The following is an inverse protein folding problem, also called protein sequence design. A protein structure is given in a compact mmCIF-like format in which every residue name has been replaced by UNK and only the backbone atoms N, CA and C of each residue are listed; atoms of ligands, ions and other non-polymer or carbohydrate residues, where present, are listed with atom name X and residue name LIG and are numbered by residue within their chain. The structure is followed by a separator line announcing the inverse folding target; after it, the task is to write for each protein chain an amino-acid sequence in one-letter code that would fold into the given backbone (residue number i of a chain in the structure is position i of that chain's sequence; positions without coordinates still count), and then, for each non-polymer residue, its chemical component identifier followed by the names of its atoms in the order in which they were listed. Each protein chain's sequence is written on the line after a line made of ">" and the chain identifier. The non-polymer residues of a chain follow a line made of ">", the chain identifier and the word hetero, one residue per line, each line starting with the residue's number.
data_IF_203663256871
#
_entry.id   IF_203663256871
#
_cell.length_a   1.000
_cell.length_b   1.000
_cell.length_c   1.000
_cell.angle_alpha   90.00
_cell.angle_beta   90.00
_cell.angle_gamma   90.00
#
_symmetry.space_group_name_H-M   'P 1'
#
loop_
_entity.id
_entity.type
_entity.pdbx_description
1 polymer ?
#
# COMPACT_ATOMS: atom_id res chain seq x y z
N UNK A 1 -0.05 0.42 14.26
CA UNK A 1 0.40 1.47 13.83
C UNK A 1 -0.75 2.30 14.60
N UNK A 2 -1.89 1.36 13.89
CA UNK A 2 -3.65 1.95 14.14
C UNK A 2 -4.38 1.14 14.14
N UNK A 3 -5.60 0.70 16.01
CA UNK A 3 -6.18 -0.15 15.74
C UNK A 3 -7.79 0.82 15.59
N UNK A 4 -8.53 0.45 14.41
CA UNK A 4 -9.95 0.79 14.24
C UNK A 4 -11.42 -0.25 15.45
N UNK A 5 -12.22 0.56 15.81
CA UNK A 5 -13.09 0.38 16.66
C UNK A 5 -13.44 -1.51 16.22
N UNK A 6 -13.59 -1.91 14.82
CA UNK A 6 -14.11 -2.97 14.67
C UNK A 6 -12.73 -4.18 14.32
N UNK A 7 -11.64 -3.58 15.30
CA UNK A 7 -10.43 -4.89 14.73
C UNK A 7 -9.34 -5.05 14.09
N UNK A 8 -9.47 -3.40 13.01
CA UNK A 8 -8.39 -4.00 12.05
C UNK A 8 -7.02 -3.23 12.32
N UNK A 9 -5.86 -3.08 11.37
CA UNK A 9 -4.98 -3.10 12.48
C UNK A 9 -4.32 -2.43 10.88
N UNK A 10 -3.89 -0.87 11.04
CA UNK A 10 -2.65 -0.56 10.44
C UNK A 10 -1.13 -1.00 10.50
N UNK A 11 -0.82 -2.37 9.59
CA UNK A 11 0.64 -2.79 10.19
C UNK A 11 2.07 -2.63 9.20
N UNK A 12 2.35 -2.25 9.64
CA UNK A 12 4.09 -1.74 8.80
C UNK A 12 4.47 -3.20 9.03
N UNK A 13 5.19 -3.25 7.95
CA UNK A 13 5.82 -4.57 7.50
C UNK A 13 6.91 -4.52 6.07
N UNK A 14 8.47 -5.14 6.16
CA UNK A 14 9.07 -4.43 4.69
C UNK A 14 9.13 -5.04 3.66
N UNK A 15 7.90 -5.98 3.37
CA UNK A 15 7.47 -6.90 2.42
C UNK A 15 5.93 -7.51 2.61
N UNK A 16 5.46 -6.87 1.08
CA UNK A 16 3.87 -7.67 0.93
C UNK A 16 4.38 -9.25 1.41
N UNK A 17 5.16 -9.63 0.40
CA UNK A 17 5.22 -11.33 0.92
C UNK A 17 5.57 -11.71 2.16
N UNK A 18 5.55 -10.94 3.44
CA UNK A 18 5.46 -11.50 4.95
C UNK A 18 4.33 -10.86 4.99
N UNK A 19 3.05 -10.57 4.47
CA UNK A 19 1.47 -10.67 4.63
C UNK A 19 1.00 -12.20 4.87
N UNK A 20 0.20 -12.75 6.16
CA UNK A 20 -0.26 -13.74 6.56
C UNK A 20 -1.80 -13.83 6.03
N UNK A 21 -2.43 -14.90 5.96
CA UNK A 21 -3.73 -15.21 5.89
C UNK A 21 -4.67 -14.30 7.07
N UNK A 22 -3.94 -13.82 8.38
CA UNK A 22 -4.51 -13.01 9.05
C UNK A 22 -4.76 -11.52 8.95
N UNK A 23 -4.08 -10.94 7.43
CA UNK A 23 -4.07 -10.01 6.97
C UNK A 23 -5.88 -10.11 5.83
N UNK A 24 -5.65 -11.33 5.23
CA UNK A 24 -6.82 -10.93 4.17
C UNK A 24 -8.17 -10.49 4.62
N UNK A 25 -8.43 -9.40 3.42
CA UNK A 25 -9.67 -8.62 3.83
C UNK A 25 -9.67 -7.88 4.95
N UNK A 26 -8.52 -8.08 6.07
CA UNK A 26 -8.38 -7.18 7.08
C UNK A 26 -7.98 -6.33 7.83
N UNK A 27 -6.92 -6.05 7.28
CA UNK A 27 -5.50 -5.04 7.97
C UNK A 27 -5.14 -4.22 6.67
N UNK A 28 -4.48 -3.18 6.97
CA UNK A 28 -3.95 -1.96 5.87
C UNK A 28 -2.77 -2.61 6.11
N UNK A 29 -1.94 -2.97 5.39
CA UNK A 29 -0.16 -2.86 5.03
C UNK A 29 0.24 -2.11 4.46
N UNK A 30 1.44 -1.33 5.15
CA UNK A 30 2.39 -0.59 4.75
C UNK A 30 3.64 -1.17 4.74
N UNK A 31 3.99 -1.58 3.63
CA UNK A 31 5.77 -2.27 3.16
C UNK A 31 6.11 -1.55 2.22
N UNK A 32 7.43 -1.77 2.26
CA UNK A 32 8.43 -1.43 1.84
C UNK A 32 9.06 -2.27 0.45
N UNK A 33 7.90 -3.06 -0.11
CA UNK A 33 7.95 -3.52 -1.31
C UNK A 33 7.83 -2.49 -2.28
N UNK A 34 8.22 -2.92 -3.59
CA UNK A 34 7.79 -2.42 -4.96
C UNK A 34 6.81 -2.62 -5.49
N UNK A 35 5.86 -1.83 -6.06
CA UNK A 35 4.43 -1.98 -6.76
C UNK A 35 4.95 -2.27 -8.10
N UNK A 36 5.44 -2.46 -8.69
CA UNK A 36 5.39 -3.10 -10.24
C UNK A 36 4.90 -4.81 -10.43
N UNK A 37 4.81 -4.88 -11.76
CA UNK A 37 3.89 -6.25 -11.75
C UNK A 37 4.39 -7.58 -11.39
N UNK A 38 6.27 -8.07 -11.02
CA UNK A 38 5.89 -8.91 -9.87
C UNK A 38 5.66 -9.32 -8.52
N UNK A 39 5.08 -7.98 -7.91
CA UNK A 39 4.57 -7.74 -6.92
C UNK A 39 3.08 -8.22 -6.55
N UNK A 40 2.57 -8.23 -8.19
CA UNK A 40 1.08 -8.50 -8.54
C UNK A 40 0.81 -9.75 -7.69
N UNK A 41 1.52 -10.96 -8.04
CA UNK A 41 0.89 -12.63 -7.19
C UNK A 41 1.18 -12.40 -5.88
N UNK A 42 1.91 -11.84 -5.01
CA UNK A 42 1.75 -11.57 -3.46
C UNK A 42 0.77 -10.38 -3.12
N UNK A 43 0.69 -9.31 -3.57
CA UNK A 43 -0.64 -8.54 -3.30
C UNK A 43 -1.97 -9.09 -3.70
N UNK A 44 -2.48 -10.13 -4.42
CA UNK A 44 -3.05 -10.64 -4.63
C UNK A 44 -3.50 -12.14 -3.96
N UNK A 45 -2.25 -12.57 -3.86
CA UNK A 45 -2.66 -14.02 -2.28
C UNK A 45 -2.64 -13.44 -0.98
N UNK A 46 -2.03 -12.77 -0.59
CA UNK A 46 -2.52 -11.66 0.60
C UNK A 46 -3.78 -10.63 0.64
N UNK A 47 -3.69 -10.37 -0.55
CA UNK A 47 -5.21 -9.70 -0.57
C UNK A 47 -5.52 -8.96 0.88
N UNK A 48 -5.08 -8.02 1.63
CA UNK A 48 -5.30 -7.16 2.54
C UNK A 48 -5.97 -6.39 2.26
N UNK A 49 -7.23 -5.28 3.43
CA UNK A 49 -8.10 -4.55 3.32
C UNK A 49 -7.45 -3.15 2.23
N UNK A 50 -6.11 -2.66 2.34
CA UNK A 50 -5.87 -2.10 1.39
C UNK A 50 -4.11 -2.16 1.99
N UNK A 51 -3.57 -1.42 1.00
CA UNK A 51 -2.01 -1.74 0.84
C UNK A 51 -1.29 -0.72 0.52
N UNK A 52 -0.21 0.27 1.05
CA UNK A 52 1.30 0.87 0.34
C UNK A 52 2.00 0.20 0.39
N UNK A 53 2.60 0.71 -1.06
CA UNK A 53 3.86 -0.04 -0.95
C UNK A 53 5.00 0.89 -1.72
N UNK A 54 6.21 1.01 -2.23
CA UNK A 54 6.70 2.29 -2.74
C UNK A 54 6.74 1.86 -4.36
N UNK A 55 6.20 3.18 -4.84
CA UNK A 55 6.77 3.03 -5.92
C UNK A 55 7.91 3.01 -7.12
N UNK A 56 8.84 2.62 -6.52
CA UNK A 56 10.35 1.78 -6.96
C UNK A 56 10.51 3.21 -7.88
N UNK A 57 10.79 4.12 -7.90
CA UNK A 57 10.95 5.53 -8.52
C UNK A 57 10.13 5.48 -10.00
N UNK A 58 9.18 4.72 -9.95
CA UNK A 58 8.20 4.87 -11.32
C UNK A 58 8.76 3.87 -12.13
N UNK A 59 10.01 3.81 -12.44
CA UNK A 59 10.71 3.45 -14.26
C UNK A 59 10.05 3.78 -15.19
N UNK A 60 10.51 3.50 -16.33
CA UNK A 60 10.11 3.66 -17.58
C UNK A 60 8.83 2.89 -17.81
N UNK A 61 7.71 3.95 -18.25
CA UNK A 61 6.28 4.02 -18.66
C UNK A 61 5.09 3.83 -17.34
N UNK A 62 5.64 3.87 -16.06
CA UNK A 62 5.25 3.54 -14.72
C UNK A 62 5.52 2.40 -14.46
N UNK A 63 6.52 1.95 -15.00
CA UNK A 63 6.52 0.01 -14.29
C UNK A 63 6.31 -0.20 -13.11
N UNK A 64 7.17 0.64 -12.52
CA UNK A 64 7.13 0.46 -10.87
C UNK A 64 5.66 0.44 -10.34
N UNK A 65 4.84 1.12 -10.76
CA UNK A 65 3.53 1.59 -10.19
C UNK A 65 2.38 0.84 -10.78
N UNK A 66 2.80 0.36 -11.78
CA UNK A 66 1.93 -0.90 -12.89
C UNK A 66 1.03 -2.17 -12.01
N UNK A 67 1.53 -2.16 -10.84
CA UNK A 67 0.89 -3.30 -10.31
C UNK A 67 -0.45 -2.44 -9.81
N UNK A 68 -0.83 -1.07 -9.13
CA UNK A 68 -1.70 -0.75 -8.96
C UNK A 68 -3.51 -1.02 -9.80
N UNK A 69 -2.73 -1.26 -11.55
CA UNK A 69 -3.73 -0.99 -12.43
C UNK A 69 -4.40 -2.59 -12.21
N UNK A 70 -3.77 -3.60 -12.05
CA UNK A 70 -3.91 -4.81 -12.40
C UNK A 70 -4.59 -5.30 -11.07
N UNK A 71 -4.40 -5.05 -9.98
CA UNK A 71 -4.89 -5.36 -8.70
C UNK A 71 -6.28 -4.74 -8.40
N UNK A 72 -6.50 -3.46 -9.10
CA UNK A 72 -7.61 -2.88 -9.47
C UNK A 72 -8.76 -3.45 -9.86
N UNK A 73 -8.55 -4.35 -10.86
CA UNK A 73 -9.69 -5.06 -11.09
C UNK A 73 -10.04 -6.45 -10.43
N UNK A 74 -9.15 -6.88 -9.19
CA UNK A 74 -9.30 -7.58 -8.19
C UNK A 74 -10.38 -6.63 -7.27
N UNK A 75 -10.23 -5.42 -7.13
CA UNK A 75 -11.01 -4.50 -5.91
C UNK A 75 -10.10 -3.90 -5.13
N UNK A 76 -8.97 -4.62 -5.36
CA UNK A 76 -7.66 -4.21 -3.85
C UNK A 76 -7.59 -2.56 -4.26
N UNK A 77 -7.53 -2.05 -2.51
CA UNK A 77 -7.58 -0.47 -2.69
C UNK A 77 -5.93 -0.72 -2.29
N UNK A 78 -5.16 0.31 -3.04
CA UNK A 78 -3.87 0.46 -3.29
C UNK A 78 -3.67 1.75 -3.47
N UNK A 79 -2.16 1.99 -2.63
CA UNK A 79 -1.08 3.45 -3.12
C UNK A 79 -0.38 3.02 -3.08
N UNK A 80 0.84 4.09 -3.93
CA UNK A 80 2.44 3.89 -3.60
C UNK A 80 2.74 5.57 -2.82
N UNK A 81 4.10 5.36 -1.87
CA UNK A 81 4.89 6.12 -1.39
C UNK A 81 5.77 6.51 -2.02
N UNK A 82 6.79 7.96 -2.15
CA UNK A 82 8.14 8.14 -3.08
C UNK A 82 9.30 7.40 -2.42
N UNK A 83 9.36 6.38 -3.13
CA UNK A 83 11.21 5.65 -3.00
C UNK A 83 12.15 7.03 -2.82
N UNK A 84 12.07 8.40 -2.85
CA UNK A 84 13.18 8.85 -2.62
C UNK A 84 13.57 9.16 -1.38
N UNK A 85 11.82 9.73 -0.59
CA UNK A 85 11.71 10.39 0.58
C UNK A 85 11.85 8.92 1.73
N UNK A 86 10.92 7.79 1.69
CA UNK A 86 10.81 6.96 2.35
C UNK A 86 11.69 5.29 2.06
N UNK A 87 12.61 5.06 3.33
CA UNK A 87 13.34 3.95 2.52
C UNK A 87 12.97 2.98 1.93
N UNK A 88 13.88 1.93 1.29
CA UNK A 88 13.13 0.94 1.11
C UNK A 88 14.10 -0.44 2.12
N UNK A 89 13.12 -1.33 2.35
CA UNK A 89 13.25 -2.46 2.96
C UNK A 89 12.98 -2.02 4.63
N UNK A 90 12.51 -0.86 4.63
CA UNK A 90 11.67 -0.37 6.03
C UNK A 90 10.09 -0.24 6.02
N UNK A 91 9.06 -1.02 6.44
CA UNK A 91 7.52 -0.62 6.35
C UNK A 91 7.51 0.63 7.57
N UNK A 92 8.79 0.87 8.49
CA UNK A 92 8.56 1.93 9.29
C UNK A 92 8.70 3.16 8.37
N UNK A 93 9.62 3.43 7.95
CA UNK A 93 10.11 4.58 6.83
C UNK A 93 9.10 5.10 6.12
N UNK A 94 8.19 3.73 5.62
CA UNK A 94 7.32 3.81 4.98
C UNK A 94 5.93 4.57 5.37
N UNK A 95 6.00 3.59 6.43
CA UNK A 95 4.26 4.53 6.85
C UNK A 95 5.15 5.75 7.81
N UNK A 96 6.05 6.39 8.44
CA UNK A 96 6.88 7.97 8.84
C UNK A 96 6.89 8.82 7.55
N UNK A 97 7.66 8.36 6.71
CA UNK A 97 7.97 9.29 6.22
C UNK A 97 7.49 9.50 4.56
N UNK A 98 6.97 8.31 4.12
CA UNK A 98 6.29 8.11 3.37
C UNK A 98 4.93 9.59 2.39
N UNK A 99 4.81 9.58 1.86
CA UNK A 99 4.49 10.77 1.02
C UNK A 99 3.71 9.83 -0.45
N UNK A 100 2.61 9.87 -0.70
CA UNK A 100 1.72 9.03 -1.69
C UNK A 100 1.98 10.16 -3.09
N UNK A 101 2.17 9.27 -3.84
CA UNK A 101 2.61 9.74 -5.21
C UNK A 101 1.67 8.79 -6.37
N UNK A 102 1.43 7.79 -6.27
CA UNK A 102 0.62 7.27 -7.01
C UNK A 102 -1.22 6.65 -6.41
N UNK A 103 -1.60 6.43 -6.69
CA UNK A 103 -3.27 5.77 -6.15
C UNK A 103 -4.41 4.95 -7.48
N UNK A 104 -4.42 3.95 -6.96
CA UNK A 104 -5.54 3.45 -7.66
C UNK A 104 -6.99 3.49 -7.49
N UNK A 105 -8.00 3.21 -8.10
CA UNK A 105 -9.73 3.54 -8.01
C UNK A 105 -10.20 3.75 -6.56
N UNK A 106 -9.50 2.55 -6.02
CA UNK A 106 -10.49 2.13 -4.84
C UNK A 106 -10.07 2.52 -3.90
N UNK A 107 -8.46 3.28 -3.85
CA UNK A 107 -8.18 4.03 -2.51
C UNK A 107 -8.38 5.38 -2.88
N UNK A 108 -8.59 6.03 -3.79
CA UNK A 108 -9.17 7.13 -4.37
C UNK A 108 -10.49 7.21 -3.59
N UNK A 109 -11.33 6.08 -3.74
CA UNK A 109 -12.60 6.32 -3.74
C UNK A 109 -12.81 6.14 -1.77
N UNK A 110 -11.83 6.07 -1.09
CA UNK A 110 -12.05 5.75 0.15
C UNK A 110 -11.15 7.18 0.49
N UNK A 111 -10.89 7.93 -0.50
CA UNK A 111 -10.38 9.31 -0.11
C UNK A 111 -8.51 9.52 -0.12
N UNK A 112 -7.90 8.43 -0.43
CA UNK A 112 -6.71 8.42 -0.48
C UNK A 112 -6.32 9.68 -1.77
N UNK A 113 -5.21 10.80 -1.58
CA UNK A 113 -4.90 11.75 -2.65
C UNK A 113 -3.57 11.51 -2.56
N UNK A 114 -2.80 11.83 -3.62
CA UNK A 114 -1.49 12.20 -3.53
C UNK A 114 -0.80 13.29 -3.52
N UNK A 115 -0.24 13.26 -2.49
CA UNK A 115 0.97 14.07 -1.73
C UNK A 115 0.19 13.97 -0.34
N UNK A 116 -0.47 13.31 0.21
CA UNK A 116 -0.76 12.79 1.39
C UNK A 116 0.39 12.27 2.10
N UNK A 117 0.65 12.18 3.32
CA UNK A 117 1.04 11.57 4.35
C UNK A 117 1.03 10.09 4.32
N UNK A 118 1.43 8.89 4.63
CA UNK A 118 1.27 7.23 4.23
C UNK A 118 0.36 6.85 5.49
N UNK A 119 0.87 7.77 6.79
CA UNK A 119 -0.07 7.52 8.10
C UNK A 119 -1.42 8.24 7.99
N UNK A 120 -1.34 9.14 7.24
CA UNK A 120 -3.01 9.71 6.83
C UNK A 120 -3.63 8.55 5.99
N UNK A 121 -2.76 8.70 5.04
CA UNK A 121 -3.67 7.67 3.85
C UNK A 121 -4.10 6.55 4.23
N UNK A 122 -2.72 5.35 5.32
CA UNK A 122 -3.31 4.37 5.85
C UNK A 122 -4.72 4.09 6.81
N UNK A 123 -4.95 5.75 7.35
CA UNK A 123 -6.30 5.96 7.80
C UNK A 123 -7.63 6.19 7.40
N UNK A 124 -7.54 6.58 5.93
CA UNK A 124 -8.43 6.35 5.31
C UNK A 124 -8.47 5.28 4.62
N UNK A 125 -7.74 4.23 4.24
CA UNK A 125 -7.67 2.72 3.61
C UNK A 125 -8.39 1.97 4.79
N UNK A 126 -8.32 2.41 5.81
CA UNK A 126 -8.66 1.38 7.26
C UNK A 126 -10.37 1.43 7.86
N UNK A 127 -10.39 2.60 7.30
CA UNK A 127 -12.08 3.28 7.90
C UNK A 127 -12.83 2.95 7.19
N UNK A 128 -12.52 2.82 5.48
CA UNK A 128 -13.64 2.71 4.34
C UNK A 128 -13.09 1.15 3.49
#
# INVERSE_FOLDING_TARGET
>A
MHTSEDGRHIIATDSIAFGTDADTGKNVLVTAGHTGRSAVPYLLKCSPWGFICSDGGKGMDNSGIIGLSIVEKSGLAGATVDAKLARMGSGLSHYYDGVITAVNLHAKSRGVEIGMSASEASLLLLEK
#
